data_IF_342892185699
#
_entry.id   IF_342892185699
#
_cell.length_a   1.000
_cell.length_b   1.000
_cell.length_c   1.000
_cell.angle_alpha   90.00
_cell.angle_beta   90.00
_cell.angle_gamma   90.00
#
_symmetry.space_group_name_H-M   'P 1'
#
loop_
_entity.id
_entity.type
_entity.pdbx_description
1 polymer ?
#
# COMPACT_ATOMS: atom_id res chain seq x y z
N UNK A 1 10.01 -2.47 14.92
CA UNK A 1 9.25 -1.33 14.02
C UNK A 1 9.96 -1.97 11.99
N UNK A 2 8.67 -2.51 11.41
CA UNK A 2 9.59 -2.83 10.32
C UNK A 2 9.81 -1.76 9.52
N UNK A 3 11.25 -2.49 8.56
CA UNK A 3 11.68 -1.36 7.84
C UNK A 3 11.78 -1.89 6.12
N UNK A 4 11.20 -1.26 5.46
CA UNK A 4 11.22 -1.64 3.92
C UNK A 4 12.01 -0.73 3.27
N UNK A 5 12.65 -1.46 2.15
CA UNK A 5 13.67 -0.75 1.11
C UNK A 5 12.56 0.05 0.42
N UNK A 6 12.97 1.38 -0.25
CA UNK A 6 12.22 1.86 -1.36
C UNK A 6 12.17 1.34 -2.73
N UNK A 7 13.14 0.35 -3.07
CA UNK A 7 13.29 -0.41 -4.08
C UNK A 7 12.51 -1.86 -4.14
N UNK A 8 12.27 -2.05 -3.22
CA UNK A 8 11.62 -3.59 -2.65
C UNK A 8 10.15 -3.62 -3.60
N UNK A 9 9.55 -4.56 -4.41
CA UNK A 9 8.55 -4.44 -4.85
C UNK A 9 7.20 -4.38 -3.84
N UNK A 10 6.48 -4.51 -4.11
CA UNK A 10 4.80 -4.01 -3.66
C UNK A 10 4.90 -5.18 -3.19
N UNK A 11 4.56 -6.25 -3.64
CA UNK A 11 3.93 -7.65 -3.38
C UNK A 11 4.77 -8.38 -2.12
N UNK A 12 6.47 -8.13 -2.06
CA UNK A 12 7.37 -8.20 -1.29
C UNK A 12 6.81 -7.63 0.10
N UNK A 13 6.79 -6.16 -0.63
CA UNK A 13 5.92 -5.65 0.88
C UNK A 13 5.23 -5.61 1.82
N UNK A 14 4.30 -6.12 1.01
CA UNK A 14 2.94 -6.54 1.52
C UNK A 14 3.35 -7.93 2.23
N UNK A 15 3.95 -8.61 1.75
CA UNK A 15 4.59 -9.69 2.56
C UNK A 15 5.30 -9.53 3.92
N UNK A 16 6.03 -8.89 3.73
CA UNK A 16 7.08 -8.49 5.17
C UNK A 16 5.57 -7.68 6.28
N UNK A 17 5.12 -6.97 5.56
CA UNK A 17 4.04 -6.29 6.60
C UNK A 17 3.13 -7.24 7.11
N UNK A 18 2.93 -8.28 6.46
CA UNK A 18 1.74 -9.44 6.41
C UNK A 18 2.73 -10.35 7.82
N UNK A 19 3.37 -10.76 7.69
CA UNK A 19 4.50 -11.54 8.33
C UNK A 19 4.42 -10.95 9.86
N UNK A 20 4.98 -9.70 9.70
CA UNK A 20 5.28 -8.39 11.10
C UNK A 20 4.26 -8.64 11.83
N UNK A 21 3.16 -9.12 10.96
CA UNK A 21 1.85 -8.48 11.59
C UNK A 21 1.80 -6.70 12.09
N UNK A 22 2.18 -5.86 10.92
CA UNK A 22 2.05 -4.90 11.31
C UNK A 22 1.48 -3.32 10.15
N UNK A 23 0.71 -2.79 10.34
CA UNK A 23 -0.01 -1.95 9.80
C UNK A 23 0.82 -0.57 9.42
N UNK A 24 2.03 -0.25 9.97
CA UNK A 24 3.14 0.90 9.57
C UNK A 24 4.29 0.51 9.51
N UNK A 25 5.10 0.52 8.35
CA UNK A 25 6.39 -0.03 7.94
C UNK A 25 6.94 1.84 7.93
N UNK A 26 8.59 1.46 8.39
CA UNK A 26 9.38 2.56 8.01
C UNK A 26 9.83 2.45 6.52
N UNK A 27 9.82 3.26 5.47
CA UNK A 27 10.91 3.27 4.64
C UNK A 27 11.96 3.84 4.25
N UNK A 28 13.32 2.82 4.14
CA UNK A 28 14.41 3.83 3.58
C UNK A 28 15.13 3.29 2.42
N UNK A 29 16.26 4.33 2.21
CA UNK A 29 16.52 4.22 0.88
C UNK A 29 17.75 3.17 0.83
N UNK A 30 18.43 2.85 -0.05
CA UNK A 30 19.53 1.66 -0.17
C UNK A 30 20.61 1.88 0.50
N UNK A 31 20.93 3.26 0.98
CA UNK A 31 21.97 3.92 1.80
C UNK A 31 21.34 3.73 3.52
N UNK A 32 20.42 3.56 3.82
CA UNK A 32 19.47 3.31 5.03
C UNK A 32 18.78 4.69 6.00
N UNK A 33 18.71 5.41 4.61
CA UNK A 33 18.35 6.90 5.12
C UNK A 33 16.82 6.81 5.42
N UNK A 34 15.90 7.06 6.04
CA UNK A 34 14.19 7.38 6.23
C UNK A 34 14.03 8.46 5.45
N UNK A 35 13.08 7.58 4.44
CA UNK A 35 12.11 8.28 3.36
C UNK A 35 10.99 8.80 4.11
N UNK A 36 10.42 8.31 4.73
CA UNK A 36 8.91 8.49 5.61
C UNK A 36 8.38 7.12 6.21
N UNK A 37 6.94 7.02 6.32
CA UNK A 37 6.14 5.66 6.49
C UNK A 37 5.57 5.71 5.19
N UNK A 38 4.95 4.19 5.52
CA UNK A 38 3.91 3.46 4.39
C UNK A 38 3.02 2.80 5.33
N UNK A 39 2.01 2.92 4.68
CA UNK A 39 0.66 2.07 5.81
C UNK A 39 0.04 1.18 4.80
N UNK A 40 -0.22 -0.20 5.47
CA UNK A 40 -0.26 -1.67 4.74
C UNK A 40 -2.10 -1.31 3.68
N UNK A 41 -2.53 -0.55 4.12
CA UNK A 41 -3.74 -0.27 3.05
C UNK A 41 -3.59 0.57 1.92
N UNK A 42 -2.28 1.56 1.68
CA UNK A 42 -2.08 2.04 0.45
C UNK A 42 -0.84 0.64 0.05
N UNK A 43 -0.44 0.39 0.60
CA UNK A 43 0.26 -1.01 -0.36
C UNK A 43 -0.86 -1.96 -0.67
N UNK A 44 -1.51 -2.33 -0.11
CA UNK A 44 -3.06 -2.87 -0.70
C UNK A 44 -3.35 -2.26 -1.97
N UNK A 45 -3.96 -1.22 -1.54
CA UNK A 45 -4.68 -0.16 -2.90
C UNK A 45 -4.05 -0.64 -4.14
N UNK A 46 -2.25 -0.14 -3.89
CA UNK A 46 -1.95 -0.10 -5.11
C UNK A 46 -1.52 -1.42 -6.03
N UNK A 47 -1.94 -2.40 -4.93
CA UNK A 47 -1.54 -4.29 -5.54
C UNK A 47 -2.60 -4.61 -6.73
N UNK A 48 -4.12 -3.77 -5.50
CA UNK A 48 -5.51 -4.45 -5.84
C UNK A 48 -6.18 -3.32 -7.06
N UNK A 49 -5.70 -2.15 -6.82
CA UNK A 49 -6.53 -0.94 -7.51
C UNK A 49 -7.48 -0.68 -6.97
N UNK A 50 -8.04 0.80 -7.32
CA UNK A 50 -9.98 0.74 -6.70
C UNK A 50 -10.76 -0.45 -7.36
N UNK A 51 -11.08 -1.45 -5.92
CA UNK A 51 -12.22 -2.54 -5.98
C UNK A 51 -13.76 -1.43 -6.67
N UNK A 52 -13.38 -1.60 -7.89
CA UNK A 52 -14.67 -1.28 -9.17
C UNK A 52 -16.02 -1.71 -8.74
N UNK A 53 -16.53 -1.02 -7.54
CA UNK A 53 -17.62 -1.69 -6.94
C UNK A 53 -18.66 -1.27 -7.89
N UNK A 54 -19.03 -2.92 -8.97
CA UNK A 54 -20.22 -2.94 -9.89
C UNK A 54 -21.40 -2.51 -9.64
N UNK A 55 -21.99 -2.23 -7.99
CA UNK A 55 -22.89 -1.22 -8.27
C UNK A 55 -22.78 0.33 -7.79
N UNK A 56 -21.50 1.23 -8.51
CA UNK A 56 -21.62 2.19 -8.85
C UNK A 56 -22.68 2.08 -10.32
N UNK A 57 -23.32 1.86 -9.92
CA UNK A 57 -24.49 2.28 -11.43
C UNK A 57 -24.84 3.74 -11.54
N UNK A 58 -23.58 4.47 -11.92
CA UNK A 58 -23.73 6.24 -12.27
C UNK A 58 -24.99 6.34 -12.36
N UNK A 59 -25.75 7.12 -11.00
CA UNK A 59 -26.40 8.12 -10.99
C UNK A 59 -26.31 9.23 -11.72
N UNK A 60 -25.98 8.86 -13.17
CA UNK A 60 -25.46 10.12 -14.22
C UNK A 60 -27.42 10.93 -14.60
N UNK A 61 -27.97 11.66 -14.11
CA UNK A 61 -28.12 12.69 -14.72
C UNK A 61 -30.03 12.21 -15.46
N UNK A 62 -31.03 12.76 -14.31
CA UNK A 62 -31.99 13.00 -14.87
C UNK A 62 -31.91 14.12 -15.18
N UNK A 63 -32.12 15.05 -16.07
CA UNK A 63 -32.69 16.38 -16.40
C UNK A 63 -34.21 16.48 -16.18
#
# INVERSE_FOLDING_TARGET
>A
MTTLCSTLPLDDALSVMRRDATHLAQVADPAGRVLGLVALEDVLEKLVGEVRDPAHRTYARSA
#
